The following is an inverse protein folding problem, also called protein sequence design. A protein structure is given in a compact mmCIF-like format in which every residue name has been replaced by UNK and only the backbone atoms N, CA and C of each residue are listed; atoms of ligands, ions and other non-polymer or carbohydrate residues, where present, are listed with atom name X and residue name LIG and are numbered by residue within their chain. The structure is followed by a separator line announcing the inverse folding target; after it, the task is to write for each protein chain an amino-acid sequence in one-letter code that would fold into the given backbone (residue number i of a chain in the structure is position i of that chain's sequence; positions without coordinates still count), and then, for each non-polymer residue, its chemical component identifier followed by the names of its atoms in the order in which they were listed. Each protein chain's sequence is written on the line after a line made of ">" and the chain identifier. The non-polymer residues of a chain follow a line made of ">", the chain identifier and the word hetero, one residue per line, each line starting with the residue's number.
data_IF_942787104309
#
_entry.id   IF_942787104309
#
_cell.length_a   1.000
_cell.length_b   1.000
_cell.length_c   1.000
_cell.angle_alpha   90.00
_cell.angle_beta   90.00
_cell.angle_gamma   90.00
#
_symmetry.space_group_name_H-M   'P 1'
#
loop_
_entity.id
_entity.type
_entity.pdbx_description
1 polymer ?
#
# COMPACT_ATOMS: atom_id res chain seq x y z
N UNK A 1 -6.43 -10.19 26.94
CA UNK A 1 -6.10 -9.62 25.73
C UNK A 1 -5.18 -10.47 25.19
N UNK A 2 -5.64 -10.69 23.79
CA UNK A 2 -4.82 -11.59 22.43
C UNK A 2 -3.75 -10.70 21.93
N UNK A 3 -2.67 -10.83 21.83
CA UNK A 3 -1.93 -10.07 21.24
C UNK A 3 -1.33 -10.69 19.80
N UNK A 4 -1.45 -10.65 19.10
CA UNK A 4 -0.79 -11.29 17.87
C UNK A 4 0.51 -11.56 17.65
N UNK A 5 1.55 -12.54 17.63
CA UNK A 5 2.94 -12.85 17.30
C UNK A 5 2.72 -12.29 16.09
N UNK A 6 4.67 -11.51 16.02
CA UNK A 6 5.01 -11.25 14.42
C UNK A 6 4.67 -12.31 13.36
N UNK A 7 4.65 -13.42 13.52
CA UNK A 7 4.42 -14.54 12.64
C UNK A 7 3.47 -14.73 12.50
N UNK A 8 2.01 -14.66 13.07
CA UNK A 8 1.05 -14.46 13.05
C UNK A 8 0.34 -13.71 12.69
N UNK A 9 0.49 -12.12 12.89
CA UNK A 9 0.43 -11.30 12.10
C UNK A 9 0.78 -11.41 10.80
N UNK A 10 2.27 -11.93 10.41
CA UNK A 10 2.64 -12.30 9.13
C UNK A 10 1.80 -13.05 7.87
N UNK A 11 1.22 -14.39 8.81
CA UNK A 11 0.29 -15.00 8.16
C UNK A 11 -0.83 -14.19 7.66
N UNK A 12 -1.49 -13.82 8.86
CA UNK A 12 -2.61 -13.46 8.50
C UNK A 12 -2.46 -12.24 7.29
N UNK A 13 -1.16 -11.44 7.02
CA UNK A 13 -1.45 -10.39 6.06
C UNK A 13 -1.64 -11.14 4.78
N UNK A 14 -0.05 -12.16 4.97
CA UNK A 14 -0.42 -13.36 4.17
C UNK A 14 -1.39 -13.70 3.48
N UNK A 15 -2.65 -14.07 3.83
CA UNK A 15 -3.80 -14.64 3.69
C UNK A 15 -4.72 -13.60 3.26
N UNK A 16 -4.63 -12.13 4.05
CA UNK A 16 -5.20 -11.24 3.54
C UNK A 16 -4.63 -11.05 1.70
N UNK A 17 -3.96 -10.92 1.66
CA UNK A 17 -3.53 -10.53 -0.24
C UNK A 17 -3.80 -11.58 -0.38
N UNK A 18 -3.83 -12.74 -0.66
CA UNK A 18 -4.19 -14.18 -1.30
C UNK A 18 -5.78 -13.58 -0.84
N UNK A 19 -6.61 -13.18 -0.52
CA UNK A 19 -7.75 -12.38 -0.99
C UNK A 19 -8.12 -12.09 -1.82
N UNK A 20 -6.74 -10.76 -1.79
CA UNK A 20 -6.96 -9.59 -2.76
C UNK A 20 -6.91 -10.28 -4.32
N UNK A 21 -5.84 -11.45 -4.12
CA UNK A 21 -5.68 -11.85 -5.23
C UNK A 21 -6.67 -12.33 -6.35
N UNK A 22 -7.41 -12.91 -5.17
CA UNK A 22 -8.53 -13.96 -5.62
C UNK A 22 -10.19 -13.21 -5.63
N UNK A 23 -9.95 -11.56 -5.58
CA UNK A 23 -10.81 -10.97 -5.44
C UNK A 23 -11.86 -11.16 -4.85
N UNK A 24 -11.42 -11.24 -3.27
CA UNK A 24 -11.89 -11.56 -2.42
C UNK A 24 -11.78 -10.42 -1.32
N UNK A 25 -12.46 -9.19 -1.52
CA UNK A 25 -12.18 -8.08 -1.12
C UNK A 25 -12.73 -7.61 0.20
N UNK A 26 -13.54 -7.98 0.62
CA UNK A 26 -14.29 -8.04 2.00
C UNK A 26 -13.76 -9.21 2.60
N UNK A 27 -13.35 -10.25 2.18
CA UNK A 27 -12.47 -11.08 3.38
C UNK A 27 -11.53 -10.47 3.85
N UNK A 28 -10.46 -9.94 2.96
CA UNK A 28 -9.40 -9.16 2.61
C UNK A 28 -9.68 -7.49 3.96
N UNK A 29 -10.76 -7.15 3.39
CA UNK A 29 -10.71 -5.79 4.43
C UNK A 29 -11.05 -6.27 5.73
N UNK A 30 -11.37 -7.34 6.02
CA UNK A 30 -12.04 -8.31 7.58
C UNK A 30 -10.70 -8.40 8.33
N UNK A 31 -9.87 -9.39 7.46
CA UNK A 31 -8.77 -9.77 8.26
C UNK A 31 -7.76 -7.89 8.20
N UNK A 32 -7.46 -7.16 7.07
CA UNK A 32 -6.44 -6.29 6.86
C UNK A 32 -7.21 -5.08 8.67
N UNK A 33 -8.76 -4.76 8.94
CA UNK A 33 -9.42 -4.26 9.50
C UNK A 33 -9.07 -4.77 11.17
N UNK A 34 -8.74 -5.93 11.50
CA UNK A 34 -8.59 -7.09 12.43
C UNK A 34 -6.59 -6.42 12.63
N UNK A 35 -5.80 -6.70 11.90
CA UNK A 35 -4.61 -6.28 11.68
C UNK A 35 -4.38 -5.09 12.64
N UNK A 36 -4.95 -4.11 11.57
CA UNK A 36 -4.64 -2.33 11.48
C UNK A 36 -5.05 -2.54 13.39
N UNK A 37 -6.21 -2.82 13.94
CA UNK A 37 -6.17 -3.10 15.70
C UNK A 37 -5.08 -4.06 16.57
N UNK A 38 -4.33 -4.26 15.98
CA UNK A 38 -3.78 -4.92 16.91
C UNK A 38 -1.56 -4.59 16.37
N UNK A 39 -1.75 -4.46 15.37
CA UNK A 39 -0.69 -3.64 14.58
C UNK A 39 -0.88 -2.25 14.48
N UNK A 40 -0.94 -1.09 14.84
CA UNK A 40 -1.58 0.00 13.60
C UNK A 40 -0.29 0.37 13.66
N UNK A 41 1.17 0.05 14.10
CA UNK A 41 2.55 1.33 13.65
C UNK A 41 2.93 0.30 12.56
N UNK A 42 2.39 -0.41 12.02
CA UNK A 42 3.38 -1.34 11.17
C UNK A 42 3.24 -1.06 9.48
N UNK A 43 4.30 -0.41 8.63
CA UNK A 43 4.13 -0.19 7.36
C UNK A 43 3.55 -0.61 6.45
N UNK A 44 4.00 -2.12 6.49
CA UNK A 44 3.25 -3.11 5.62
C UNK A 44 1.90 -3.47 5.57
N UNK A 45 1.32 -2.78 6.39
CA UNK A 45 -0.56 -2.78 6.52
C UNK A 45 -0.99 -1.48 5.92
N UNK A 46 0.14 -0.51 5.63
CA UNK A 46 -0.59 0.59 4.78
C UNK A 46 -0.19 0.15 3.75
N UNK A 47 1.04 -0.42 3.34
CA UNK A 47 0.75 -0.90 2.06
C UNK A 47 -0.12 -1.97 1.28
N UNK A 48 -0.47 -2.55 2.17
CA UNK A 48 -1.43 -3.96 1.97
C UNK A 48 -2.54 -3.16 1.57
N UNK A 49 -3.35 -2.18 2.62
CA UNK A 49 -4.15 -1.24 2.35
C UNK A 49 -4.46 -0.69 0.70
N UNK A 50 -3.46 -0.36 0.68
CA UNK A 50 -3.60 0.36 -0.55
C UNK A 50 -3.27 -0.51 -1.62
N UNK A 51 -2.74 -1.48 -1.83
CA UNK A 51 -2.88 -2.64 -2.64
C UNK A 51 -4.34 -3.44 -2.87
N UNK A 52 -5.01 -3.17 -1.57
CA UNK A 52 -6.53 -3.65 -1.57
C UNK A 52 -7.56 -2.77 -2.49
N UNK A 53 -7.08 -1.82 -1.87
CA UNK A 53 -8.14 -0.34 -2.81
C UNK A 53 -7.57 -0.41 -4.00
N UNK A 54 -6.81 -0.60 -4.62
CA UNK A 54 -5.99 -0.66 -6.01
C UNK A 54 -6.71 -1.66 -6.77
N UNK A 55 -6.76 -2.73 -5.68
CA UNK A 55 -7.17 -3.92 -6.68
C UNK A 55 -8.63 -4.58 -6.90
N UNK A 56 -8.94 -3.65 -5.97
CA UNK A 56 -10.75 -3.43 -6.03
C UNK A 56 -11.34 -1.81 -7.24
N UNK A 57 -9.54 -1.28 -7.74
CA UNK A 57 -10.00 -0.47 -9.16
C UNK A 57 -10.56 0.94 -8.05
N UNK A 58 -10.61 1.01 -7.12
CA UNK A 58 -10.63 2.35 -5.96
C UNK A 58 -9.31 3.03 -5.61
N UNK A 59 -8.88 3.37 -7.39
CA UNK A 59 -7.55 4.46 -7.01
C UNK A 59 -7.83 5.81 -7.01
N UNK A 60 -8.99 6.45 -6.75
CA UNK A 60 -8.88 7.49 -5.88
C UNK A 60 -8.94 7.15 -4.03
N UNK A 61 -9.74 5.94 -3.89
CA UNK A 61 -9.78 5.75 -2.51
C UNK A 61 -8.16 5.76 -2.45
N UNK A 62 -7.26 5.03 -3.28
CA UNK A 62 -6.11 4.54 -2.70
C UNK A 62 -5.25 6.05 -2.33
N UNK A 63 -5.20 6.95 -3.35
CA UNK A 63 -4.73 8.18 -3.51
C UNK A 63 -4.82 8.97 -1.54
N UNK A 64 -6.36 9.01 -1.67
CA UNK A 64 -7.21 9.60 -0.67
C UNK A 64 -6.45 9.01 0.68
N UNK A 65 -6.33 7.55 0.98
CA UNK A 65 -5.89 6.78 1.87
C UNK A 65 -4.37 7.13 2.23
N UNK A 66 -3.69 7.07 0.94
CA UNK A 66 -2.03 7.09 0.96
C UNK A 66 -2.11 8.41 1.57
N UNK A 67 -2.46 9.43 1.37
CA UNK A 67 -2.14 10.72 1.39
C UNK A 67 -2.86 11.19 3.17
N UNK A 68 -3.84 10.99 3.48
CA UNK A 68 -4.59 11.10 4.67
C UNK A 68 -4.50 10.47 5.54
N UNK A 69 -4.21 9.43 5.54
CA UNK A 69 -3.52 8.25 6.51
C UNK A 69 -1.71 7.44 6.66
N UNK A 70 -1.89 7.28 5.22
CA UNK A 70 -0.40 6.42 4.85
C UNK A 70 1.04 6.98 5.11
N UNK A 71 1.05 8.10 4.35
CA UNK A 71 1.96 9.25 4.55
C UNK A 71 1.78 10.03 5.84
N UNK A 72 0.89 9.73 6.52
CA UNK A 72 1.04 11.13 7.69
C UNK A 72 1.93 10.14 8.56
N UNK A 73 1.21 8.70 8.98
CA UNK A 73 1.94 7.99 9.75
C UNK A 73 3.56 7.37 9.19
N UNK A 74 3.64 6.91 8.05
CA UNK A 74 4.73 6.75 7.73
C UNK A 74 5.45 7.62 6.17
N UNK A 75 5.79 9.13 6.52
CA UNK A 75 6.00 9.89 5.71
C UNK A 75 7.14 9.84 4.97
N UNK A 76 8.39 8.47 5.42
CA UNK A 76 9.54 8.65 4.24
C UNK A 76 8.82 7.22 3.52
N UNK A 77 7.89 6.39 3.44
CA UNK A 77 7.56 5.52 2.48
C UNK A 77 7.38 5.45 1.61
N UNK A 78 8.14 5.04 0.74
CA UNK A 78 8.45 4.93 -1.06
C UNK A 78 8.14 3.96 -1.19
N UNK A 79 7.13 2.86 -0.95
CA UNK A 79 6.26 2.08 -1.66
C UNK A 79 4.64 2.49 -1.36
N UNK A 80 4.52 3.33 -0.20
CA UNK A 80 3.44 4.25 -0.51
C UNK A 80 3.63 5.30 -1.60
N UNK A 81 4.85 5.69 -1.87
CA UNK A 81 5.01 6.73 -2.91
C UNK A 81 4.51 6.43 -4.31
N UNK A 82 5.24 5.01 -4.20
CA UNK A 82 5.23 4.49 -5.60
C UNK A 82 3.51 4.13 -5.77
N UNK A 83 3.05 3.57 -5.06
CA UNK A 83 1.59 3.24 -5.19
C UNK A 83 0.67 4.49 -5.50
N UNK A 84 0.91 5.51 -4.91
CA UNK A 84 0.00 6.70 -5.39
C UNK A 84 0.27 7.11 -6.95
N UNK A 85 1.50 7.03 -7.35
CA UNK A 85 1.93 6.95 -8.53
C UNK A 85 1.00 6.05 -9.08
N UNK A 86 1.34 5.03 -9.07
CA UNK A 86 1.09 3.93 -9.69
C UNK A 86 -0.55 4.43 -9.93
N UNK A 87 -1.27 4.72 -8.97
CA UNK A 87 -2.86 4.87 -8.77
C UNK A 87 -3.32 6.06 -9.99
N UNK A 88 -2.53 6.88 -9.44
CA UNK A 88 -2.08 8.10 -10.42
C UNK A 88 -2.35 7.71 -12.34
N UNK A 89 -1.36 6.48 -12.39
CA UNK A 89 -1.10 6.11 -13.70
C UNK A 89 -2.45 5.78 -14.66
N UNK A 90 -3.24 4.88 -13.11
CA UNK A 90 -4.51 3.65 -13.76
C UNK A 90 -5.88 5.08 -13.77
N UNK A 91 -5.55 6.02 -13.54
CA UNK A 91 -6.36 7.33 -14.07
C UNK A 91 -5.85 7.64 -14.95
N UNK A 92 -5.16 7.53 -15.64
CA UNK A 92 -4.93 7.73 -16.79
C UNK A 92 -4.07 9.74 -16.42
N UNK A 93 -3.58 9.89 -15.10
CA UNK A 93 -3.44 11.22 -15.01
C UNK A 93 -1.75 11.25 -14.53
N UNK A 94 -1.05 11.27 -16.02
CA UNK A 94 0.65 10.69 -15.71
C UNK A 94 1.03 12.14 -14.92
N UNK A 95 0.43 12.98 -15.36
CA UNK A 95 1.89 14.86 -14.75
C UNK A 95 1.19 14.56 -13.04
N UNK A 96 0.18 14.00 -12.71
CA UNK A 96 0.01 13.84 -11.24
C UNK A 96 1.35 12.85 -10.89
N UNK A 97 1.18 11.47 -11.09
CA UNK A 97 1.87 10.53 -10.95
C UNK A 97 3.71 10.86 -11.17
N UNK A 98 4.13 11.73 -11.57
CA UNK A 98 5.61 12.50 -11.92
C UNK A 98 5.94 12.17 -10.82
N UNK A 99 5.85 13.30 -9.42
CA UNK A 99 6.15 13.46 -8.39
C UNK A 99 6.22 12.24 -7.20
N UNK A 100 5.29 11.77 -6.95
CA UNK A 100 5.02 10.29 -6.17
C UNK A 100 6.35 9.46 -6.77
N UNK A 101 6.17 9.24 -7.94
CA UNK A 101 7.47 8.21 -8.71
C UNK A 101 8.65 9.00 -8.75
N UNK A 102 8.94 10.07 -8.81
CA UNK A 102 9.90 10.42 -8.83
C UNK A 102 10.67 10.29 -7.24
N UNK A 103 9.86 10.56 -5.97
CA UNK A 103 10.00 11.15 -4.64
C UNK A 103 10.58 9.09 -4.43
N UNK A 104 9.76 8.40 -5.22
CA UNK A 104 9.95 6.81 -4.55
C UNK A 104 11.56 6.12 -5.29
N UNK A 105 11.71 6.64 -6.70
CA UNK A 105 12.68 6.24 -7.40
C UNK A 105 14.09 6.98 -6.89
N UNK A 106 14.04 8.21 -6.06
CA UNK A 106 15.08 8.66 -5.27
C UNK A 106 15.53 7.97 -3.76
N UNK A 107 14.57 7.16 -3.55
CA UNK A 107 14.74 6.67 -2.15
C UNK A 107 15.38 5.37 -2.41
N UNK A 108 16.86 5.16 -2.04
CA UNK A 108 17.85 4.22 -1.93
C UNK A 108 17.24 2.84 -1.06
N UNK A 109 16.77 3.24 0.56
CA UNK A 109 16.69 2.56 1.55
C UNK A 109 15.67 1.29 1.04
N UNK A 110 15.05 1.74 -0.02
CA UNK A 110 13.84 0.88 -0.38
C UNK A 110 14.03 0.24 -1.77
N UNK A 111 14.90 -0.58 -2.03
CA UNK A 111 15.02 -1.06 -3.40
C UNK A 111 13.95 -1.33 -4.53
N UNK A 112 13.41 -1.87 -3.38
CA UNK A 112 11.92 -3.08 -4.58
C UNK A 112 11.03 -1.24 -4.89
N UNK A 113 10.38 -0.52 -4.26
CA UNK A 113 9.97 0.87 -4.13
C UNK A 113 10.69 1.36 -5.49
N UNK A 114 11.85 1.44 -5.23
CA UNK A 114 12.73 2.37 -6.33
C UNK A 114 12.26 1.76 -7.55
N UNK A 115 12.72 0.28 -7.98
CA UNK A 115 12.84 -0.24 -8.81
C UNK A 115 11.31 -0.34 -9.46
N UNK A 116 10.40 -0.36 -8.83
CA UNK A 116 8.89 -0.51 -9.42
C UNK A 116 8.64 1.15 -9.87
N UNK A 117 9.25 2.00 -9.27
CA UNK A 117 8.90 3.65 -9.41
C UNK A 117 9.41 3.77 -10.76
N UNK A 118 11.15 3.38 -11.10
CA UNK A 118 11.73 4.10 -12.32
C UNK A 118 11.26 2.31 -13.45
N UNK A 119 10.54 1.91 -12.87
CA UNK A 119 9.86 1.25 -14.27
C UNK A 119 8.41 1.59 -14.66
N UNK A 120 7.75 2.43 -13.29
CA UNK A 120 6.59 2.93 -14.25
C UNK A 120 6.94 4.50 -14.85
N UNK A 121 8.17 5.16 -14.34
CA UNK A 121 8.62 6.26 -15.01
C UNK A 121 8.78 6.29 -16.81
N UNK A 122 9.21 4.87 -17.03
CA UNK A 122 9.79 5.20 -18.47
C UNK A 122 8.86 5.11 -19.45
#
# INVERSE_FOLDING_TARGET
>A
MVDLEPDEARLLLNIALMAVGQNRFQSAESILAALERFRPDEASLASARAVLLMSAQDFQGAVDYIDRIGLVKFPDSAMLQAFKGMAYLRMERPNEARGPLTAAANQTADPAAAQLAKDLLK
#
